data_IF_260419122985
#
_entry.id   IF_260419122985
#
_cell.length_a   1.000
_cell.length_b   1.000
_cell.length_c   1.000
_cell.angle_alpha   90.00
_cell.angle_beta   90.00
_cell.angle_gamma   90.00
#
_symmetry.space_group_name_H-M   'P 1'
#
loop_
_entity.id
_entity.type
_entity.pdbx_description
1 polymer ?
#
# COMPACT_ATOMS: atom_id res chain seq x y z
N UNK A 1 0.92 -18.98 -10.44
CA UNK A 1 0.47 -18.45 -11.39
C UNK A 1 0.29 -16.74 -11.42
N UNK A 2 -0.35 -16.29 -10.25
CA UNK A 2 -0.69 -15.07 -10.24
C UNK A 2 0.36 -13.98 -10.38
N UNK A 3 1.20 -14.64 -8.95
CA UNK A 3 3.04 -13.62 -9.26
C UNK A 3 3.52 -13.32 -10.54
N UNK A 4 3.90 -14.86 -11.34
CA UNK A 4 4.76 -14.87 -12.26
C UNK A 4 3.95 -14.06 -13.55
N UNK A 5 2.69 -14.59 -13.78
CA UNK A 5 1.91 -14.34 -14.90
C UNK A 5 1.18 -12.44 -14.94
N UNK A 6 1.04 -12.13 -13.19
CA UNK A 6 0.06 -10.42 -13.42
C UNK A 6 1.25 -10.06 -12.40
N UNK A 7 1.94 -10.20 -11.66
CA UNK A 7 3.02 -9.24 -10.85
C UNK A 7 4.23 -8.67 -11.72
N UNK A 8 4.91 -9.48 -11.82
CA UNK A 8 6.03 -9.65 -12.47
C UNK A 8 6.49 -8.41 -13.78
N UNK A 9 5.12 -8.77 -14.99
CA UNK A 9 5.36 -7.91 -16.23
C UNK A 9 4.87 -6.32 -15.42
N UNK A 10 4.35 -6.76 -14.32
CA UNK A 10 3.65 -5.07 -14.66
C UNK A 10 4.18 -4.03 -13.21
N UNK A 11 4.94 -5.32 -12.14
CA UNK A 11 5.29 -4.39 -11.56
C UNK A 11 7.08 -4.01 -11.33
N UNK A 12 8.05 -5.02 -12.05
CA UNK A 12 9.36 -5.23 -12.55
C UNK A 12 9.76 -3.88 -13.08
N UNK A 13 8.99 -3.58 -14.04
CA UNK A 13 9.11 -2.43 -15.36
C UNK A 13 9.28 -1.37 -14.14
N UNK A 14 8.16 -0.92 -13.13
CA UNK A 14 7.80 -0.07 -12.31
C UNK A 14 9.16 0.32 -11.37
N UNK A 15 9.51 -1.20 -10.92
CA UNK A 15 10.27 -0.70 -9.96
C UNK A 15 11.50 -0.52 -10.68
N UNK A 16 11.90 -0.71 -11.45
CA UNK A 16 13.26 -0.12 -12.58
C UNK A 16 12.94 0.76 -12.45
N UNK A 17 12.22 1.44 -13.44
CA UNK A 17 12.14 2.63 -13.49
C UNK A 17 12.11 3.58 -12.54
N UNK A 18 11.47 3.16 -11.51
CA UNK A 18 11.29 4.45 -10.30
C UNK A 18 12.26 4.23 -9.38
N UNK A 19 13.92 3.04 -9.58
CA UNK A 19 14.68 3.20 -8.83
C UNK A 19 15.58 4.17 -9.77
N UNK A 20 15.53 4.33 -11.21
CA UNK A 20 16.12 4.97 -11.86
C UNK A 20 15.84 6.86 -12.10
N UNK A 21 14.35 7.09 -12.12
CA UNK A 21 13.28 8.12 -11.56
C UNK A 21 14.17 8.70 -10.12
N UNK A 22 14.13 8.22 -9.10
CA UNK A 22 14.75 8.64 -7.84
C UNK A 22 16.14 8.93 -8.42
N UNK A 23 16.89 7.47 -8.49
CA UNK A 23 18.54 7.80 -8.65
C UNK A 23 18.99 9.44 -9.76
N UNK A 24 18.13 9.85 -10.77
CA UNK A 24 18.28 10.76 -11.37
C UNK A 24 17.82 11.71 -11.21
N UNK A 25 17.44 12.15 -9.56
CA UNK A 25 16.38 13.07 -9.49
C UNK A 25 15.24 13.61 -10.69
N UNK A 26 15.19 12.80 -10.90
CA UNK A 26 13.45 13.20 -11.86
C UNK A 26 12.54 13.20 -11.04
N UNK A 27 12.29 12.73 -9.98
CA UNK A 27 10.92 12.58 -9.16
C UNK A 27 9.71 13.84 -8.99
N UNK A 28 10.56 14.57 -8.46
CA UNK A 28 10.37 16.47 -8.50
C UNK A 28 10.02 16.73 -9.76
N UNK A 29 9.93 16.25 -11.27
CA UNK A 29 10.25 17.31 -12.53
C UNK A 29 8.49 16.14 -12.92
N UNK A 30 8.40 14.85 -12.58
CA UNK A 30 7.14 13.77 -13.25
C UNK A 30 5.91 14.41 -12.11
N UNK A 31 6.32 14.63 -10.78
CA UNK A 31 5.51 15.18 -9.66
C UNK A 31 4.60 16.75 -9.61
N UNK A 32 5.63 17.41 -10.62
CA UNK A 32 5.02 19.40 -10.57
C UNK A 32 3.52 19.77 -11.33
N UNK A 33 2.85 18.62 -12.23
CA UNK A 33 1.26 18.47 -12.11
C UNK A 33 0.71 18.92 -10.94
N UNK A 34 0.51 17.84 -10.11
CA UNK A 34 -0.23 17.17 -8.83
C UNK A 34 0.04 18.10 -7.62
N UNK A 35 1.60 18.33 -7.70
CA UNK A 35 2.27 18.83 -6.27
C UNK A 35 1.72 20.14 -5.51
N UNK A 36 1.21 21.01 -6.34
CA UNK A 36 0.69 22.13 -5.43
C UNK A 36 -0.34 21.52 -4.99
N UNK A 37 -1.47 20.53 -5.19
CA UNK A 37 -2.74 19.85 -4.56
C UNK A 37 -1.96 19.08 -2.82
N UNK A 38 -0.85 18.32 -3.68
CA UNK A 38 -0.60 17.76 -2.64
C UNK A 38 0.21 17.92 -1.42
N UNK A 39 1.12 18.87 -1.34
CA UNK A 39 1.68 19.59 -0.96
C UNK A 39 0.52 20.75 0.29
N UNK A 40 -0.93 20.90 -0.61
CA UNK A 40 -1.68 21.84 0.42
C UNK A 40 -1.96 20.68 0.84
N UNK A 41 -2.77 19.42 0.98
CA UNK A 41 -3.26 18.72 1.52
C UNK A 41 -2.62 17.76 2.52
N UNK A 42 -1.28 17.52 2.47
CA UNK A 42 -0.42 16.50 3.28
C UNK A 42 0.61 17.61 3.94
N UNK A 43 0.98 18.43 2.92
CA UNK A 43 2.27 19.10 3.50
C UNK A 43 3.15 18.21 3.72
N UNK A 44 3.89 18.18 2.53
CA UNK A 44 5.23 16.84 2.12
C UNK A 44 6.01 17.94 1.26
N UNK A 45 7.02 17.17 0.89
CA UNK A 45 7.79 17.95 -0.05
C UNK A 45 7.71 17.72 -1.64
N UNK A 46 8.26 18.24 -2.37
CA UNK A 46 8.09 17.95 -4.20
C UNK A 46 8.40 16.28 -4.03
N UNK A 47 9.75 15.57 -3.75
CA UNK A 47 10.00 14.20 -3.77
C UNK A 47 8.98 13.23 -3.14
N UNK A 48 8.00 13.71 -1.63
CA UNK A 48 7.49 13.17 -0.60
C UNK A 48 6.12 12.86 -1.54
N UNK A 49 5.64 13.93 -2.92
CA UNK A 49 4.73 13.95 -3.90
C UNK A 49 4.77 13.00 -5.19
N UNK A 50 5.97 12.31 -5.03
CA UNK A 50 6.41 11.38 -5.79
C UNK A 50 5.82 10.11 -4.89
N UNK A 51 6.31 9.53 -4.24
CA UNK A 51 5.83 8.34 -3.24
C UNK A 51 4.31 8.48 -3.20
N UNK A 52 3.65 9.90 -2.72
CA UNK A 52 2.03 9.57 -2.47
C UNK A 52 1.51 9.36 -4.11
N UNK A 53 1.67 9.87 -5.25
CA UNK A 53 1.59 9.37 -6.85
C UNK A 53 1.54 7.92 -6.70
N UNK A 54 2.32 7.62 -7.10
CA UNK A 54 3.02 6.53 -7.34
C UNK A 54 2.87 4.79 -5.98
N UNK A 55 2.80 5.23 -4.89
CA UNK A 55 1.93 4.41 -3.91
C UNK A 55 0.59 4.11 -3.94
N UNK A 56 -0.65 5.23 -4.35
CA UNK A 56 -1.54 4.98 -4.38
C UNK A 56 -2.10 4.00 -6.25
N UNK A 57 -1.25 4.72 -7.28
CA UNK A 57 -1.23 3.87 -8.07
C UNK A 57 -0.62 2.72 -8.24
N UNK A 58 0.48 2.43 -7.66
CA UNK A 58 0.73 0.71 -8.07
C UNK A 58 0.42 -0.09 -6.39
N UNK A 59 0.21 0.66 -5.59
CA UNK A 59 0.03 0.40 -4.54
C UNK A 59 1.41 -0.64 -3.82
N UNK A 60 1.14 -1.88 -2.62
CA UNK A 60 1.94 -2.46 -2.08
C UNK A 60 2.99 -3.77 -2.95
N UNK A 61 3.92 -3.73 -3.09
CA UNK A 61 4.77 -2.90 -1.29
C UNK A 61 5.33 -1.63 -1.99
N UNK A 62 4.94 -1.07 -3.26
CA UNK A 62 5.92 -0.03 -4.28
C UNK A 62 5.68 1.11 -3.21
N UNK A 63 4.65 1.71 -2.52
CA UNK A 63 4.35 3.03 -1.67
C UNK A 63 5.26 2.88 -0.55
N UNK A 64 5.71 1.86 0.01
CA UNK A 64 6.43 1.39 0.70
C UNK A 64 8.22 1.68 0.55
N UNK A 65 8.14 0.82 -0.56
CA UNK A 65 9.50 0.87 -1.32
C UNK A 65 10.30 2.07 -1.99
N UNK A 66 9.29 2.96 -2.39
CA UNK A 66 9.56 4.08 -2.70
C UNK A 66 9.86 4.87 -1.68
N UNK A 67 8.95 5.14 -0.77
CA UNK A 67 9.49 5.63 0.26
C UNK A 67 10.36 5.73 1.35
N UNK A 68 10.75 4.28 0.63
CA UNK A 68 12.56 3.75 1.79
C UNK A 68 13.65 4.95 0.94
N UNK A 69 13.02 3.94 -0.53
CA UNK A 69 14.69 4.58 -1.44
C UNK A 69 14.51 6.08 -1.00
N UNK A 70 13.23 7.25 -1.03
CA UNK A 70 13.82 8.22 -0.79
C UNK A 70 14.31 8.53 0.21
N UNK A 71 13.80 8.37 1.25
CA UNK A 71 14.79 8.04 2.39
C UNK A 71 16.54 7.61 2.60
N UNK A 72 16.25 6.67 2.16
CA UNK A 72 18.03 5.95 1.79
C UNK A 72 18.70 7.24 1.01
N UNK A 73 17.86 7.71 -0.14
CA UNK A 73 18.59 8.68 -1.24
C UNK A 73 18.52 9.71 -0.60
N UNK A 74 18.46 10.28 0.94
CA UNK A 74 18.50 11.56 0.99
C UNK A 74 17.92 12.59 0.71
N UNK A 75 16.31 12.58 0.11
CA UNK A 75 15.76 13.22 -1.00
C UNK A 75 14.46 13.41 -0.02
N UNK A 76 14.15 12.97 0.86
CA UNK A 76 13.16 13.04 1.57
C UNK A 76 13.17 12.79 3.63
N UNK A 77 13.40 13.41 4.67
CA UNK A 77 13.64 13.13 5.68
C UNK A 77 12.87 12.21 6.47
N UNK A 78 14.02 11.27 7.52
CA UNK A 78 13.08 9.84 7.81
C UNK A 78 11.79 10.40 8.75
N UNK A 79 11.57 11.63 8.63
CA UNK A 79 10.15 11.41 9.62
C UNK A 79 9.28 12.04 8.55
N UNK A 80 9.03 12.42 7.55
CA UNK A 80 8.73 12.56 6.37
C UNK A 80 8.15 11.27 5.80
N UNK A 81 9.18 10.35 5.56
CA UNK A 81 9.39 8.86 5.49
C UNK A 81 8.52 8.30 6.22
N UNK A 82 8.43 8.32 7.55
CA UNK A 82 7.34 7.79 8.47
C UNK A 82 5.94 8.32 8.29
N UNK A 83 5.81 9.64 8.06
CA UNK A 83 3.94 9.73 7.39
C UNK A 83 3.70 9.92 6.18
N UNK A 84 4.78 9.41 5.32
CA UNK A 84 4.66 8.71 3.77
C UNK A 84 3.85 7.49 4.21
N UNK A 85 4.32 6.50 4.98
CA UNK A 85 4.30 5.18 4.73
C UNK A 85 3.22 4.83 5.76
N UNK A 86 2.86 5.77 6.55
CA UNK A 86 1.74 5.92 6.60
C UNK A 86 0.34 6.09 6.01
N UNK A 87 0.06 6.30 5.14
CA UNK A 87 -0.82 6.26 4.02
C UNK A 87 -0.74 6.20 2.85
N UNK A 88 0.62 5.99 2.14
CA UNK A 88 1.16 5.69 0.91
C UNK A 88 1.10 4.36 0.15
N UNK A 89 1.21 3.00 0.99
CA UNK A 89 1.50 1.91 0.81
C UNK A 89 -0.18 1.34 0.66
N UNK A 90 -0.67 1.71 0.02
CA UNK A 90 -2.25 0.74 0.13
C UNK A 90 -2.77 -0.13 -1.69
N UNK A 91 -3.93 -0.52 -1.28
CA UNK A 91 -4.42 -1.27 -2.94
C UNK A 91 -4.16 -0.41 -3.89
N UNK A 92 -3.86 -1.20 -5.22
CA UNK A 92 -4.04 -0.15 -7.01
C UNK A 92 -4.80 -1.10 -6.77
N UNK A 93 -5.40 0.23 -8.11
CA UNK A 93 -6.64 0.70 -8.89
C UNK A 93 -7.01 -0.71 -9.34
N UNK A 94 -5.89 -1.45 -10.25
CA UNK A 94 -5.90 -2.90 -11.16
C UNK A 94 -6.48 -3.53 -10.12
N UNK A 95 -5.55 -3.74 -8.54
CA UNK A 95 -6.01 -4.47 -7.78
C UNK A 95 -7.91 -4.55 -7.40
N UNK A 96 -7.89 -3.33 -7.13
CA UNK A 96 -9.54 -3.01 -6.80
C UNK A 96 -10.42 -3.79 -7.78
N UNK A 97 -10.18 -3.28 -9.11
CA UNK A 97 -10.95 -3.69 -10.54
C UNK A 97 -10.75 -4.98 -10.70
N UNK A 98 -9.71 -5.70 -10.64
CA UNK A 98 -9.60 -7.38 -10.82
C UNK A 98 -10.27 -7.90 -9.93
N UNK A 99 -9.89 -8.18 -8.69
CA UNK A 99 -10.00 -8.91 -7.57
C UNK A 99 -10.85 -8.32 -6.88
N UNK A 100 -11.35 -7.41 -6.43
CA UNK A 100 -12.22 -6.74 -5.87
C UNK A 100 -13.52 -6.80 -6.09
N UNK A 101 -13.82 -5.70 -7.61
CA UNK A 101 -15.14 -6.03 -8.06
C UNK A 101 -15.51 -7.69 -8.60
N UNK A 102 -14.18 -7.93 -10.06
CA UNK A 102 -14.51 -8.98 -11.34
C UNK A 102 -14.53 -9.91 -10.29
N UNK A 103 -13.71 -10.65 -9.17
CA UNK A 103 -13.43 -11.71 -8.71
C UNK A 103 -14.46 -11.95 -7.50
N UNK A 104 -14.38 -10.89 -6.84
CA UNK A 104 -15.23 -10.78 -5.48
C UNK A 104 -16.89 -10.79 -5.30
N UNK A 105 -16.70 -9.59 -5.76
CA UNK A 105 -18.32 -9.22 -5.45
C UNK A 105 -18.95 -9.26 -7.19
N UNK A 106 -18.35 -9.90 -8.17
CA UNK A 106 -19.20 -9.73 -9.65
C UNK A 106 -19.81 -8.30 -10.11
N UNK A 107 -19.88 -7.45 -9.84
CA UNK A 107 -20.81 -6.18 -9.78
C UNK A 107 -19.90 -5.05 -9.76
N UNK A 108 -20.12 -4.34 -10.95
CA UNK A 108 -19.56 -3.21 -11.62
C UNK A 108 -20.06 -1.73 -10.73
N UNK A 109 -21.42 -1.94 -10.74
CA UNK A 109 -21.87 -1.00 -9.61
C UNK A 109 -21.40 -1.04 -8.12
N UNK A 110 -20.69 -1.46 -7.80
CA UNK A 110 -19.70 -1.31 -6.87
C UNK A 110 -18.77 -0.63 -6.75
N UNK A 111 -18.44 -0.02 -8.00
CA UNK A 111 -16.55 -0.13 -8.29
C UNK A 111 -16.36 1.50 -7.97
N UNK A 112 -17.26 1.95 -7.76
CA UNK A 112 -17.27 3.82 -7.42
C UNK A 112 -17.45 3.89 -6.02
N UNK A 113 -18.16 3.72 -5.22
CA UNK A 113 -18.52 3.23 -3.98
C UNK A 113 -17.59 2.21 -3.13
N UNK A 114 -16.77 1.39 -3.50
CA UNK A 114 -15.78 0.70 -3.35
C UNK A 114 -14.27 1.68 -3.40
N UNK A 115 -14.46 2.17 -4.66
CA UNK A 115 -12.72 3.08 -4.69
C UNK A 115 -12.72 4.56 -3.73
N UNK A 116 -14.12 4.80 -3.81
CA UNK A 116 -14.43 6.05 -2.26
C UNK A 116 -13.82 5.22 -1.02
N UNK A 117 -14.51 4.26 -0.41
CA UNK A 117 -14.25 3.94 0.36
C UNK A 117 -12.47 3.66 0.58
N UNK A 118 -12.31 2.84 -0.20
CA UNK A 118 -10.32 2.37 -0.14
C UNK A 118 -9.76 3.74 -0.13
N UNK A 119 -9.41 4.78 -0.45
CA UNK A 119 -9.24 6.38 -1.04
C UNK A 119 -9.43 7.16 0.06
N UNK A 120 -10.71 7.41 0.23
CA UNK A 120 -10.61 8.16 1.27
C UNK A 120 -10.67 8.10 2.60
N UNK A 121 -10.24 6.49 2.66
CA UNK A 121 -10.10 6.00 4.31
C UNK A 121 -8.48 6.50 4.49
N UNK A 122 -7.23 5.76 3.73
CA UNK A 122 -5.74 6.49 3.57
C UNK A 122 -5.72 8.17 3.84
N UNK A 123 -6.69 8.91 2.89
CA UNK A 123 -6.48 9.97 3.05
C UNK A 123 -6.84 10.89 4.47
N UNK A 124 -7.85 10.43 5.07
CA UNK A 124 -8.10 10.64 5.97
C UNK A 124 -7.06 10.53 7.35
N UNK A 125 -6.51 9.48 7.33
CA UNK A 125 -5.72 8.52 7.90
C UNK A 125 -4.60 9.57 7.88
N UNK A 126 -3.96 10.14 6.71
CA UNK A 126 -2.95 11.19 6.81
C UNK A 126 -3.11 12.33 7.12
N UNK A 127 -4.38 13.07 7.10
CA UNK A 127 -4.86 14.40 7.79
C UNK A 127 -4.76 14.01 9.08
N UNK A 128 -5.24 12.66 10.09
CA UNK A 128 -5.11 12.68 11.37
C UNK A 128 -3.75 12.10 11.91
N UNK A 129 -2.79 11.51 11.30
CA UNK A 129 -1.73 11.27 11.70
C UNK A 129 -0.58 12.38 11.70
N UNK A 130 -0.72 13.69 10.73
CA UNK A 130 0.16 14.92 10.31
C UNK A 130 0.46 15.96 11.23
N UNK A 131 -0.47 16.17 12.27
CA UNK A 131 0.09 16.78 13.73
C UNK A 131 0.78 16.20 14.73
N UNK A 132 0.40 14.66 14.62
CA UNK A 132 1.37 13.85 15.72
C UNK A 132 2.65 13.87 15.17
N UNK A 133 3.25 13.65 13.62
CA UNK A 133 4.26 13.52 13.04
C UNK A 133 4.48 14.75 12.94
N UNK A 134 4.32 16.03 13.14
CA UNK A 134 4.80 17.27 12.66
C UNK A 134 5.58 17.76 14.19
N UNK A 135 4.66 17.43 15.10
CA UNK A 135 5.41 17.55 16.74
C UNK A 135 6.77 16.69 16.58
N UNK A 136 6.68 15.88 16.41
CA UNK A 136 7.82 15.05 16.54
C UNK A 136 9.21 15.35 15.39
N UNK A 137 8.94 15.69 14.24
CA UNK A 137 9.83 16.67 12.89
C UNK A 137 10.26 17.90 13.58
N UNK A 138 9.65 18.57 14.37
CA UNK A 138 10.77 20.04 14.74
C UNK A 138 11.57 20.03 15.68
N UNK A 139 11.66 18.74 16.51
CA UNK A 139 13.07 18.00 16.97
C UNK A 139 14.12 17.52 16.09
N UNK A 140 13.86 17.05 15.03
CA UNK A 140 15.08 16.58 13.83
C UNK A 140 14.72 17.72 12.61
N UNK A 141 15.48 18.83 12.94
CA UNK A 141 16.04 19.48 12.13
C UNK A 141 17.64 19.29 11.95
N UNK A 142 17.83 18.54 10.48
CA UNK A 142 19.41 18.57 10.27
C UNK A 142 19.26 17.80 8.69
N UNK A 143 18.88 18.40 7.81
CA UNK A 143 19.11 17.91 6.54
C UNK A 143 19.98 18.64 5.67
N UNK A 144 20.64 19.06 5.01
CA UNK A 144 20.97 19.86 3.84
C UNK A 144 20.77 18.55 2.58
N UNK A 145 19.57 19.27 1.58
CA UNK A 145 19.85 18.45 0.30
C UNK A 145 21.17 18.73 -0.52
N UNK A 146 21.99 17.36 -1.15
CA UNK A 146 23.07 17.32 -1.78
C UNK A 146 22.21 17.47 -3.16
N UNK A 147 22.30 18.08 -4.10
CA UNK A 147 22.23 18.33 -5.71
C UNK A 147 23.16 17.32 -6.28
N UNK A 148 23.58 16.18 -5.95
CA UNK A 148 24.76 15.26 -6.91
C UNK A 148 24.01 15.24 -7.86
N UNK A 149 24.40 15.73 -9.55
CA UNK A 149 23.86 15.77 -10.60
C UNK A 149 24.45 14.40 -10.94
N UNK A 150 23.71 13.77 -10.84
CA UNK A 150 23.56 12.10 -11.46
C UNK A 150 23.64 12.16 -12.87
N UNK A 151 25.67 11.71 -13.58
CA UNK A 151 25.31 11.40 -14.39
C UNK A 151 24.69 10.07 -14.93
N UNK A 152 24.25 9.83 -16.20
CA UNK A 152 23.69 8.24 -16.46
C UNK A 152 25.15 7.20 -16.63
N UNK A 153 25.61 7.08 -16.01
CA UNK A 153 26.00 5.54 -15.69
C UNK A 153 25.78 4.53 -15.99
N UNK A 154 26.40 3.68 -16.87
CA UNK A 154 25.72 1.74 -17.09
C UNK A 154 25.24 1.10 -15.66
N UNK A 155 26.26 1.36 -14.38
CA UNK A 155 26.33 0.86 -13.23
C UNK A 155 25.00 1.31 -12.66
N UNK A 156 24.31 2.87 -12.87
CA UNK A 156 23.10 2.81 -12.05
C UNK A 156 21.89 1.97 -12.61
N UNK A 157 21.94 2.25 -14.05
CA UNK A 157 21.11 1.10 -14.61
C UNK A 157 21.04 -0.21 -13.97
N UNK A 158 22.18 -1.12 -13.98
CA UNK A 158 22.51 -2.32 -13.68
C UNK A 158 21.73 -2.63 -12.05
N UNK A 159 22.48 -1.31 -11.22
CA UNK A 159 21.64 -1.77 -9.94
C UNK A 159 20.37 -1.30 -9.88
N UNK A 160 19.48 -0.01 -10.94
CA UNK A 160 18.32 -0.71 -10.97
C UNK A 160 17.25 -1.67 -10.96
N UNK A 161 18.21 -2.51 -12.35
CA UNK A 161 17.61 -3.43 -12.64
C UNK A 161 17.47 -4.90 -11.32
N UNK A 162 19.02 -4.53 -10.69
CA UNK A 162 19.11 -5.73 -9.71
C UNK A 162 17.88 -5.16 -8.69
N UNK A 163 18.21 -4.07 -8.33
CA UNK A 163 17.14 -3.76 -6.83
C UNK A 163 15.77 -4.06 -7.52
N UNK A 164 15.24 -3.57 -8.39
CA UNK A 164 13.90 -4.28 -9.14
C UNK A 164 13.37 -5.81 -8.92
N UNK A 165 14.76 -6.45 -9.44
CA UNK A 165 14.46 -8.19 -9.25
C UNK A 165 14.52 -8.55 -7.88
N UNK A 166 15.39 -8.20 -6.84
CA UNK A 166 15.28 -8.50 -5.85
C UNK A 166 13.81 -8.03 -5.15
N UNK A 167 13.15 -6.57 -4.99
CA UNK A 167 12.43 -6.31 -4.53
C UNK A 167 10.87 -7.33 -4.93
N UNK A 168 10.92 -7.52 -7.11
CA UNK A 168 9.28 -8.39 -7.12
C UNK A 168 9.99 -9.61 -6.32
N UNK A 169 11.11 -10.32 -6.47
CA UNK A 169 11.63 -11.66 -5.74
C UNK A 169 11.14 -11.98 -4.04
N UNK A 170 10.89 -11.00 -3.43
CA UNK A 170 10.54 -11.06 -2.50
C UNK A 170 9.44 -11.02 -2.06
N UNK A 171 8.86 -9.95 -2.81
CA UNK A 171 7.17 -9.83 -3.02
C UNK A 171 6.62 -11.27 -3.26
N UNK A 172 7.19 -11.70 -4.20
CA UNK A 172 6.42 -13.24 -4.52
C UNK A 172 6.85 -14.20 -3.10
N UNK A 173 8.09 -14.01 -2.75
CA UNK A 173 8.30 -15.28 -1.76
C UNK A 173 7.19 -15.01 -0.61
N UNK A 174 6.90 -13.99 -0.47
CA UNK A 174 5.86 -13.81 0.80
C UNK A 174 4.49 -13.90 0.46
N UNK A 175 3.99 -13.21 -0.72
CA UNK A 175 3.01 -13.53 -1.46
C UNK A 175 2.79 -15.14 -1.17
N UNK A 176 3.61 -15.77 -1.65
CA UNK A 176 3.64 -17.25 -1.84
C UNK A 176 3.75 -18.04 -0.41
N UNK A 177 4.36 -17.49 0.66
CA UNK A 177 4.61 -18.24 1.75
C UNK A 177 3.40 -18.19 2.55
N UNK A 178 2.87 -16.49 2.62
CA UNK A 178 1.50 -16.30 3.51
C UNK A 178 0.26 -16.77 2.33
N UNK A 179 0.03 -17.31 1.30
CA UNK A 179 -0.97 -18.02 0.58
C UNK A 179 -0.76 -19.34 1.32
N UNK A 180 0.46 -20.22 1.62
CA UNK A 180 0.47 -21.79 1.67
C UNK A 180 -0.61 -21.51 3.89
N UNK A 181 0.40 -20.95 4.25
CA UNK A 181 -0.62 -20.08 5.59
C UNK A 181 -2.19 -19.99 5.49
N UNK A 182 -2.19 -19.07 4.81
CA UNK A 182 -3.89 -19.18 4.72
C UNK A 182 -4.67 -20.27 4.16
N UNK A 183 -4.48 -20.90 3.39
CA UNK A 183 -4.68 -22.46 3.20
C UNK A 183 -4.72 -23.26 4.37
N UNK A 184 -3.74 -23.20 5.52
CA UNK A 184 -3.59 -24.14 6.56
C UNK A 184 -4.75 -23.35 7.17
N UNK A 185 -4.88 -22.12 7.48
CA UNK A 185 -6.17 -21.71 8.29
C UNK A 185 -7.52 -22.16 8.01
N UNK A 186 -7.81 -22.93 6.72
CA UNK A 186 -9.40 -23.32 6.22
C UNK A 186 -9.23 -24.36 6.94
N UNK A 187 -8.28 -25.18 7.65
CA UNK A 187 -8.37 -26.39 8.24
C UNK A 187 -8.99 -26.43 10.00
N UNK A 188 -8.42 -24.91 10.22
CA UNK A 188 -8.51 -25.01 11.47
C UNK A 188 -10.27 -24.97 11.93
N UNK A 189 -10.68 -25.62 12.55
CA UNK A 189 -12.66 -25.94 13.41
C UNK A 189 -12.94 -24.94 14.19
N UNK A 190 -13.18 -23.40 12.87
CA UNK A 190 -13.59 -21.95 13.97
C UNK A 190 -15.27 -22.49 13.85
N UNK A 191 -15.85 -22.13 14.65
CA UNK A 191 -17.37 -21.94 15.02
C UNK A 191 -18.21 -20.92 14.45
N UNK A 192 -17.15 -19.58 14.70
CA UNK A 192 -17.47 -18.67 13.71
C UNK A 192 -17.20 -18.51 12.53
N UNK A 193 -17.90 -18.44 11.76
CA UNK A 193 -17.46 -18.53 10.24
C UNK A 193 -17.24 -16.72 9.71
N UNK A 194 -17.48 -15.63 9.85
CA UNK A 194 -17.49 -14.15 9.95
C UNK A 194 -15.48 -14.31 10.44
N UNK A 195 -15.24 -14.90 11.67
CA UNK A 195 -13.90 -14.92 12.59
C UNK A 195 -13.03 -15.34 11.34
N UNK A 196 -13.75 -16.71 11.23
CA UNK A 196 -12.97 -17.23 10.29
C UNK A 196 -12.36 -16.91 8.92
N UNK A 197 -13.19 -16.21 8.26
CA UNK A 197 -13.11 -15.94 6.81
C UNK A 197 -12.15 -14.73 6.91
N UNK A 198 -12.35 -13.47 8.13
CA UNK A 198 -11.41 -12.78 8.19
C UNK A 198 -10.20 -12.81 8.68
N UNK A 199 -9.95 -13.40 9.13
CA UNK A 199 -8.69 -14.39 9.89
C UNK A 199 -8.28 -14.95 8.57
N UNK A 200 -8.50 -15.72 7.76
CA UNK A 200 -7.54 -15.99 6.48
C UNK A 200 -7.90 -14.99 5.95
N UNK A 201 -8.48 -13.82 5.96
CA UNK A 201 -8.13 -12.59 4.86
C UNK A 201 -7.21 -11.67 5.26
N UNK A 202 -6.88 -11.48 6.73
CA UNK A 202 -5.97 -11.05 7.08
C UNK A 202 -4.47 -11.32 7.08
N UNK A 203 -4.53 -13.13 6.93
CA UNK A 203 -3.06 -13.89 6.24
C UNK A 203 -2.62 -13.31 5.22
N UNK A 204 -3.87 -13.49 4.26
CA UNK A 204 -3.05 -13.09 2.73
C UNK A 204 -4.09 -13.03 1.80
N UNK A 205 -4.59 -11.78 1.39
CA UNK A 205 -5.42 -10.87 0.80
C UNK A 205 -6.26 -11.59 -0.19
N UNK A 206 -4.96 -11.98 -1.34
CA UNK A 206 -5.88 -12.30 -2.29
C UNK A 206 -6.34 -13.91 -2.65
N UNK A 207 -5.91 -14.75 -1.55
CA UNK A 207 -6.56 -16.30 -1.23
C UNK A 207 -7.49 -15.88 -0.48
N UNK A 208 -7.39 -14.99 0.79
CA UNK A 208 -8.47 -14.75 1.68
C UNK A 208 -9.95 -14.17 0.80
N UNK A 209 -9.83 -13.16 -0.34
CA UNK A 209 -10.77 -12.48 -1.25
C UNK A 209 -11.58 -13.84 -1.68
N UNK A 210 -11.10 -14.69 -2.74
CA UNK A 210 -11.19 -15.83 -3.22
C UNK A 210 -12.42 -16.64 -2.47
N UNK A 211 -12.14 -17.32 -1.45
CA UNK A 211 -12.36 -17.87 -0.24
C UNK A 211 -13.50 -17.34 0.44
N UNK A 212 -13.95 -15.74 1.07
CA UNK A 212 -14.85 -15.48 0.98
C UNK A 212 -15.77 -14.87 -0.05
N UNK A 213 -15.56 -14.55 -1.22
CA UNK A 213 -16.08 -14.94 -2.80
C UNK A 213 -17.05 -15.87 -2.48
N UNK A 214 -16.72 -17.48 -2.52
CA UNK A 214 -17.10 -18.70 -2.71
C UNK A 214 -17.94 -19.11 -1.35
N UNK A 215 -17.86 -18.06 -0.42
CA UNK A 215 -18.73 -18.47 1.08
C UNK A 215 -20.23 -18.45 0.80
N UNK A 216 -20.78 -19.05 2.24
CA UNK A 216 -22.48 -18.60 2.10
C UNK A 216 -22.69 -17.29 2.98
N UNK A 217 -21.67 -16.42 3.37
CA UNK A 217 -21.83 -15.29 4.02
C UNK A 217 -22.84 -13.82 3.23
N UNK A 218 -23.55 -13.90 4.06
CA UNK A 218 -24.49 -12.61 3.40
C UNK A 218 -23.29 -11.49 2.73
N UNK A 219 -24.20 -10.74 1.90
CA UNK A 219 -23.19 -9.50 1.31
C UNK A 219 -22.71 -8.34 1.99
N UNK A 220 -23.36 -8.22 3.39
CA UNK A 220 -23.09 -7.19 4.10
C UNK A 220 -21.54 -7.83 4.73
N UNK A 221 -21.75 -9.10 5.26
CA UNK A 221 -20.92 -9.47 5.87
C UNK A 221 -19.15 -9.79 4.93
N UNK A 222 -19.35 -9.89 3.34
CA UNK A 222 -18.73 -10.35 2.44
C UNK A 222 -17.69 -8.74 2.52
N UNK A 223 -18.50 -7.99 2.28
CA UNK A 223 -18.08 -6.53 2.10
C UNK A 223 -17.25 -5.80 3.08
N UNK A 224 -17.75 -6.06 4.35
CA UNK A 224 -16.84 -6.02 5.82
C UNK A 224 -15.64 -6.71 5.32
N UNK A 225 -15.68 -7.89 5.26
CA UNK A 225 -14.63 -8.57 5.38
C UNK A 225 -13.51 -7.88 4.61
N UNK A 226 -14.07 -7.82 2.68
CA UNK A 226 -12.83 -7.66 2.02
C UNK A 226 -12.62 -6.13 1.87
N UNK A 227 -13.48 -5.62 2.04
CA UNK A 227 -13.02 -3.81 2.50
C UNK A 227 -11.76 -3.52 3.31
N UNK A 228 -11.91 -4.57 4.72
CA UNK A 228 -11.46 -4.13 5.96
C UNK A 228 -10.17 -5.21 5.91
N UNK A 229 -9.55 -5.94 5.30
CA UNK A 229 -8.97 -7.21 4.85
C UNK A 229 -7.69 -6.05 4.00
N UNK A 230 -8.63 -5.49 3.22
CA UNK A 230 -7.42 -4.81 2.15
C UNK A 230 -7.01 -3.49 2.18
N UNK A 231 -7.62 -2.85 3.15
CA UNK A 231 -7.37 -1.93 3.81
C UNK A 231 -6.59 -1.67 4.80
N UNK A 232 -6.34 -2.58 5.47
CA UNK A 232 -5.39 -3.29 6.32
C UNK A 232 -3.87 -3.65 5.74
N UNK A 233 -4.12 -4.57 4.48
CA UNK A 233 -3.19 -4.99 3.65
C UNK A 233 -2.79 -6.34 4.11
N UNK A 234 -2.96 -7.06 5.02
CA UNK A 234 -2.70 -7.93 5.83
C UNK A 234 -1.34 -8.76 5.84
N UNK A 235 -1.03 -9.51 7.16
CA UNK A 235 0.30 -9.86 6.82
C UNK A 235 1.30 -10.18 6.36
N UNK A 236 0.87 -10.69 5.97
CA UNK A 236 1.94 -10.86 4.08
C UNK A 236 2.07 -9.20 3.79
N UNK A 237 1.61 -8.32 3.42
CA UNK A 237 1.95 -6.93 3.05
C UNK A 237 2.46 -6.57 4.73
N UNK A 238 2.37 -6.79 5.49
CA UNK A 238 3.33 -5.97 6.58
C UNK A 238 4.33 -6.84 6.72
N UNK A 239 4.63 -8.07 6.17
CA UNK A 239 5.85 -8.83 5.87
C UNK A 239 6.70 -8.21 4.66
N UNK A 240 6.18 -8.42 3.67
CA UNK A 240 6.59 -7.24 2.57
C UNK A 240 7.14 -6.22 2.59
N UNK A 241 6.77 -5.55 3.33
CA UNK A 241 6.45 -3.63 3.58
C UNK A 241 8.35 -3.99 4.48
N UNK A 242 7.98 -4.68 5.60
CA UNK A 242 9.09 -4.27 6.43
C UNK A 242 10.47 -5.17 5.53
N UNK A 243 10.33 -6.10 4.65
CA UNK A 243 11.53 -6.19 3.67
C UNK A 243 11.75 -5.05 2.86
N UNK A 244 10.97 -4.32 2.22
CA UNK A 244 11.25 -3.04 1.84
C UNK A 244 11.91 -2.29 2.44
N UNK A 245 11.90 -1.51 3.81
CA UNK A 245 11.66 -0.43 4.39
C UNK A 245 13.05 -0.57 5.31
N UNK A 246 13.79 -1.84 5.48
CA UNK A 246 14.64 -2.52 6.12
C UNK A 246 15.92 -1.57 5.80
N UNK A 247 16.35 -0.76 4.50
CA UNK A 247 17.50 -0.38 4.36
C UNK A 247 17.64 1.42 4.76
N UNK A 248 16.13 1.59 5.29
CA UNK A 248 15.58 3.08 5.17
C UNK A 248 15.83 3.51 6.97
N UNK A 249 15.77 2.44 7.70
CA UNK A 249 15.54 2.55 9.05
C UNK A 249 14.38 3.09 9.35
N UNK A 250 13.59 3.01 8.76
CA UNK A 250 11.94 3.04 9.15
C UNK A 250 11.32 2.34 10.06
N UNK A 251 10.74 3.07 11.03
CA UNK A 251 9.89 2.07 11.89
C UNK A 251 8.60 1.16 11.05
N UNK A 252 8.95 -0.22 11.49
CA UNK A 252 7.41 -0.70 10.82
C UNK A 252 6.22 -0.45 11.86
N UNK A 253 6.48 -0.30 13.20
CA UNK A 253 4.91 -0.27 14.64
C UNK A 253 4.26 1.32 13.64
N UNK A 254 5.10 1.98 13.10
CA UNK A 254 4.09 3.51 12.53
C UNK A 254 3.20 2.93 11.66
N UNK A 255 3.97 1.77 10.83
CA UNK A 255 3.04 1.37 9.53
C UNK A 255 1.84 0.53 9.67
N UNK A 256 2.01 -0.30 10.98
CA UNK A 256 1.03 -1.21 11.40
C UNK A 256 0.14 -0.58 12.37
N UNK A 257 -0.08 0.53 13.10
CA UNK A 257 -0.81 1.49 13.85
C UNK A 257 -1.50 2.00 12.65
N UNK A 258 -0.64 2.99 11.53
CA UNK A 258 -1.43 3.62 10.15
C UNK A 258 -2.15 2.71 9.87
N UNK A 259 -2.11 1.16 9.99
CA UNK A 259 -3.15 0.32 9.02
C UNK A 259 -4.41 -0.08 9.70
N UNK A 260 -4.03 -0.19 11.16
CA UNK A 260 -4.94 -0.24 12.40
C UNK A 260 -6.15 0.92 12.15
N UNK A 261 -5.34 1.75 12.07
CA UNK A 261 -6.12 3.05 11.89
C UNK A 261 -7.04 3.02 10.59
N UNK A 262 -6.33 3.07 9.54
CA UNK A 262 -6.92 2.65 7.90
C UNK A 262 -8.28 2.04 8.14
N UNK A 263 -7.89 0.57 8.71
CA UNK A 263 -9.14 -0.70 9.09
C UNK A 263 -10.28 -0.03 9.63
N UNK A 264 -10.14 0.97 10.45
CA UNK A 264 -10.87 1.68 11.27
C UNK A 264 -11.60 2.82 10.86
N UNK A 265 -10.95 3.70 9.55
CA UNK A 265 -12.19 3.93 8.67
C UNK A 265 -12.30 3.62 7.88
N UNK A 266 -12.12 2.02 7.14
CA UNK A 266 -12.30 2.37 6.39
C UNK A 266 -13.83 1.21 6.74
N UNK A 267 -14.01 0.47 7.85
CA UNK A 267 -15.20 -0.61 8.75
C UNK A 267 -16.03 0.69 8.69
N UNK A 268 -15.88 2.02 10.05
CA UNK A 268 -17.08 2.94 9.21
C UNK A 268 -17.47 3.38 8.75
N UNK A 269 -16.43 3.87 7.12
CA UNK A 269 -17.46 4.15 6.38
C UNK A 269 -18.29 3.05 5.09
N UNK A 270 -17.57 1.71 5.61
CA UNK A 270 -18.20 0.83 4.89
C UNK A 270 -20.05 0.22 5.64
N UNK A 271 -20.06 0.50 6.75
CA UNK A 271 -20.85 0.57 7.76
C UNK A 271 -22.04 1.76 7.30
N UNK A 272 -21.49 2.84 7.10
CA UNK A 272 -22.30 3.77 6.72
C UNK A 272 -23.17 3.90 4.91
N UNK A 273 -21.95 3.27 4.02
CA UNK A 273 -22.85 2.51 2.83
C UNK A 273 -23.72 1.58 2.70
N UNK A 274 -23.28 0.36 3.84
CA UNK A 274 -23.99 -0.67 3.85
C UNK A 274 -25.83 0.08 4.43
N UNK A 275 -25.72 0.97 5.20
CA UNK A 275 -27.08 1.36 6.04
C UNK A 275 -28.05 2.83 5.03
N UNK A 276 -26.69 3.19 4.69
CA UNK A 276 -27.44 3.66 3.08
C UNK A 276 -27.89 2.18 2.07
N UNK A 277 -27.59 1.98 1.24
CA UNK A 277 -28.18 0.95 0.89
C UNK A 277 -29.19 0.35 1.33
N UNK A 278 -29.39 0.01 2.32
CA UNK A 278 -30.32 -0.72 3.00
C UNK A 278 -31.94 0.26 3.48
N UNK A 279 -31.79 1.46 2.70
CA UNK A 279 -32.83 2.24 3.06
C UNK A 279 -32.90 2.45 1.23
N UNK A 280 -32.49 1.84 0.54
CA UNK A 280 -32.39 2.97 -0.75
C UNK A 280 -33.11 1.69 -1.50
#
# INVERSE_FOLDING_TARGET
MLWFNVIIPNLLPFMILSNLIISLNAASYITFLFAPFLKFLFGISKDGCYAVITGFLCGYPMGAKITADLVTSHKISRSEGIYLLSFCNNVSPIFIINYIINETFHSQTLLKPVCIIIYLSPILCAIVIRPLIRKNAMKYNDFSFSTCEAAVDFKLIDNAILNGFEAITKLGGYIILFALLSQMLIHIPLQHTFLKYWMISLTEITNGLSIVSGSSLSFACKFIIVLTSVSFGGLSCVAQTQSMIKSSGLPIYYYILSKLLNLSFTLFLSIIYLFILNRS
#
